data_IF_020897564024
#
_entry.id   IF_020897564024
#
_cell.length_a   1.000
_cell.length_b   1.000
_cell.length_c   1.000
_cell.angle_alpha   90.00
_cell.angle_beta   90.00
_cell.angle_gamma   90.00
#
_symmetry.space_group_name_H-M   'P 1'
#
loop_
_entity.id
_entity.type
_entity.pdbx_description
1 polymer ?
#
# COMPACT_ATOMS: atom_id res chain seq x y z
N UNK A 1 14.69 -3.19 6.66
CA UNK A 1 13.84 -3.60 7.74
C UNK A 1 13.99 -2.31 8.43
N UNK A 2 13.20 -1.76 9.02
CA UNK A 2 13.34 -0.65 9.98
C UNK A 2 12.93 -0.40 11.65
N UNK A 3 14.01 -0.65 12.40
CA UNK A 3 14.48 -0.51 13.85
C UNK A 3 14.05 -2.27 14.37
N UNK A 4 14.66 -3.02 13.66
CA UNK A 4 14.45 -4.40 13.52
C UNK A 4 13.56 -5.01 13.16
N UNK A 5 12.61 -4.21 12.07
CA UNK A 5 11.17 -5.13 12.39
C UNK A 5 11.12 -4.52 10.96
N UNK A 6 10.31 -5.44 10.03
CA UNK A 6 10.00 -5.53 8.34
C UNK A 6 9.65 -4.20 8.00
N UNK A 7 9.74 -3.51 6.99
CA UNK A 7 9.77 -2.42 7.01
C UNK A 7 7.66 -2.39 6.42
N UNK A 8 7.49 -2.90 6.04
CA UNK A 8 5.91 -2.69 5.96
C UNK A 8 5.20 -2.65 7.28
N UNK A 9 5.57 -3.20 8.50
CA UNK A 9 5.10 -3.18 9.85
C UNK A 9 5.11 -2.03 10.27
N UNK A 10 6.26 -1.15 9.28
CA UNK A 10 6.47 0.48 10.27
C UNK A 10 5.48 1.12 9.38
N UNK A 11 4.93 0.83 8.44
CA UNK A 11 4.25 1.47 7.12
C UNK A 11 2.88 1.67 8.33
N UNK A 12 2.23 -0.02 8.17
CA UNK A 12 0.91 -0.13 8.58
C UNK A 12 0.69 1.25 10.16
N UNK A 13 1.86 0.64 10.81
CA UNK A 13 1.56 1.13 12.27
C UNK A 13 1.74 2.90 11.82
N UNK A 14 2.43 3.27 11.10
CA UNK A 14 2.13 4.63 10.95
C UNK A 14 0.83 5.44 10.75
N UNK A 15 0.45 4.33 9.32
CA UNK A 15 -0.89 4.40 8.77
C UNK A 15 -2.08 4.40 10.04
N UNK A 16 -2.09 3.49 10.72
CA UNK A 16 -2.96 3.25 11.83
C UNK A 16 -2.68 4.40 13.42
N UNK A 17 -1.65 4.86 13.35
CA UNK A 17 -1.60 5.72 13.96
C UNK A 17 -1.72 7.23 13.42
N UNK A 18 -1.54 7.51 12.23
CA UNK A 18 -2.27 8.58 11.93
C UNK A 18 -3.76 8.57 11.48
N UNK A 19 -4.20 7.81 11.71
CA UNK A 19 -5.84 7.54 11.44
C UNK A 19 -6.42 7.23 10.56
N UNK A 20 -5.44 6.52 9.66
CA UNK A 20 -5.83 6.52 8.09
C UNK A 20 -6.93 5.46 8.16
N UNK A 21 -8.24 5.39 6.79
CA UNK A 21 -9.61 4.48 7.58
C UNK A 21 -8.95 2.92 7.14
N UNK A 22 -8.07 3.00 6.06
CA UNK A 22 -7.45 1.32 5.83
C UNK A 22 -6.04 1.29 5.45
N UNK A 23 -5.85 0.26 5.71
CA UNK A 23 -4.20 -0.29 5.37
C UNK A 23 -4.01 -1.73 5.40
N UNK A 24 -3.60 -2.00 4.11
CA UNK A 24 -3.10 -3.44 4.08
C UNK A 24 -1.65 -3.60 3.41
N UNK A 25 -0.93 -4.89 4.23
CA UNK A 25 0.61 -5.40 3.36
C UNK A 25 0.04 -6.59 3.41
N UNK A 26 0.43 -6.98 1.78
CA UNK A 26 -0.06 -8.10 1.14
C UNK A 26 1.64 -9.04 0.45
N UNK A 27 1.81 -9.77 0.72
CA UNK A 27 3.55 -10.56 0.46
C UNK A 27 3.01 -11.30 -1.01
N UNK A 28 4.09 -10.59 -2.25
CA UNK A 28 3.97 -11.17 -3.07
C UNK A 28 4.63 -12.35 -3.72
N UNK A 29 4.41 -13.12 -4.33
CA UNK A 29 4.85 -14.39 -4.59
C UNK A 29 6.46 -14.24 -5.18
N UNK A 30 6.21 -13.42 -6.17
CA UNK A 30 7.59 -12.80 -6.93
C UNK A 30 7.71 -11.48 -7.64
N UNK A 31 8.02 -10.53 -7.99
CA UNK A 31 7.78 -9.52 -8.73
C UNK A 31 8.94 -8.53 -8.92
N UNK A 32 9.49 -7.23 -9.14
CA UNK A 32 10.32 -6.55 -9.72
C UNK A 32 9.98 -5.33 -9.97
N UNK A 33 10.49 -4.10 -9.13
CA UNK A 33 9.81 -3.08 -9.16
C UNK A 33 11.18 -2.05 -9.85
N UNK A 34 11.59 -0.62 -10.08
CA UNK A 34 12.56 0.12 -10.81
C UNK A 34 13.64 -0.42 -10.82
N UNK A 35 14.16 -0.41 -10.03
CA UNK A 35 16.35 -1.63 -9.65
C UNK A 35 16.18 -2.34 -10.99
N UNK A 36 14.83 -3.07 -11.09
CA UNK A 36 14.94 -4.50 -12.01
C UNK A 36 14.73 -5.55 -11.50
N UNK A 37 15.51 -5.43 -10.08
CA UNK A 37 15.85 -6.58 -9.38
C UNK A 37 14.82 -8.00 -9.23
N UNK A 38 14.83 -8.96 -9.36
CA UNK A 38 13.58 -9.79 -8.87
C UNK A 38 13.58 -10.58 -7.36
N UNK A 39 12.54 -10.21 -6.65
CA UNK A 39 12.65 -10.67 -5.77
C UNK A 39 11.21 -11.63 -5.51
N UNK A 40 11.18 -12.66 -4.64
CA UNK A 40 10.25 -13.68 -4.49
C UNK A 40 10.74 -14.35 -3.23
N UNK A 41 9.31 -14.94 -3.01
CA UNK A 41 9.02 -15.72 -1.47
C UNK A 41 9.57 -16.63 -1.92
N UNK A 42 10.55 -17.38 -0.80
CA UNK A 42 11.01 -18.78 -0.49
C UNK A 42 10.55 -19.39 0.55
N UNK A 43 10.36 -20.35 0.69
CA UNK A 43 10.30 -21.63 1.92
C UNK A 43 9.16 -20.80 3.06
N UNK A 44 7.84 -20.53 2.38
CA UNK A 44 6.74 -20.20 3.16
C UNK A 44 6.87 -18.54 4.14
N UNK A 45 7.75 -17.79 2.86
CA UNK A 45 8.21 -16.31 3.37
C UNK A 45 9.23 -15.82 4.10
N UNK A 46 10.01 -17.35 4.66
CA UNK A 46 11.40 -16.74 5.81
C UNK A 46 12.33 -16.12 5.05
N UNK A 47 11.87 -15.98 4.22
CA UNK A 47 13.68 -15.12 3.22
C UNK A 47 13.70 -13.86 3.83
N UNK A 48 12.79 -13.50 3.84
CA UNK A 48 12.66 -11.72 3.58
C UNK A 48 12.92 -10.75 2.92
N UNK A 49 12.68 -11.44 1.65
CA UNK A 49 12.97 -10.79 0.02
C UNK A 49 11.87 -10.99 -0.29
N UNK A 50 10.95 -11.14 0.07
CA UNK A 50 9.41 -11.41 -0.80
C UNK A 50 8.98 -9.83 -1.31
N UNK A 51 8.54 -9.50 -2.31
CA UNK A 51 7.65 -8.44 -2.79
C UNK A 51 6.81 -7.95 -1.80
N UNK A 52 6.82 -6.73 -1.87
CA UNK A 52 5.16 -6.00 -0.43
C UNK A 52 4.68 -5.37 -1.02
N UNK A 53 3.40 -5.15 -1.36
CA UNK A 53 2.34 -4.43 -1.59
C UNK A 53 2.01 -4.07 -0.53
N UNK A 54 1.88 -2.80 -0.79
CA UNK A 54 1.23 -1.94 0.70
C UNK A 54 0.00 -0.63 0.07
N UNK A 55 -1.39 -0.80 0.57
CA UNK A 55 -2.72 -0.45 -0.13
C UNK A 55 -2.79 0.07 1.69
N UNK A 56 -3.17 1.52 0.70
CA UNK A 56 -3.63 2.22 2.16
C UNK A 56 -5.22 3.19 1.32
N UNK A 57 -5.98 3.34 1.88
CA UNK A 57 -7.22 4.10 1.66
C UNK A 57 -7.81 5.08 2.27
N UNK A 58 -7.87 6.27 1.93
CA UNK A 58 -8.79 7.00 3.06
C UNK A 58 -8.70 8.07 1.89
N UNK A 59 -9.69 9.31 1.97
CA UNK A 59 -9.85 10.74 1.07
C UNK A 59 -8.64 10.83 0.70
N UNK A 60 -8.47 11.80 -0.47
CA UNK A 60 -7.17 12.31 -1.11
C UNK A 60 -6.22 12.95 -0.45
N UNK A 61 -6.68 13.70 0.26
CA UNK A 61 -6.28 14.73 0.95
C UNK A 61 -5.79 14.09 2.05
N UNK A 62 -5.81 13.20 3.03
CA UNK A 62 -5.17 12.43 4.13
C UNK A 62 -4.06 11.33 3.28
N UNK A 63 -4.79 10.87 2.48
CA UNK A 63 -3.58 9.61 1.96
C UNK A 63 -2.46 11.07 1.52
N UNK A 64 -2.66 11.95 0.55
CA UNK A 64 -1.33 12.58 0.33
C UNK A 64 -0.68 13.34 1.50
N UNK A 65 -1.20 13.59 2.52
CA UNK A 65 -0.54 14.34 3.88
C UNK A 65 0.28 13.14 4.65
N UNK A 66 -0.22 11.83 4.01
CA UNK A 66 0.34 10.72 4.93
C UNK A 66 2.01 10.62 4.36
N UNK A 67 1.88 10.55 2.53
CA UNK A 67 2.75 10.31 2.08
C UNK A 67 4.21 10.75 2.77
N UNK A 68 4.19 11.76 2.90
CA UNK A 68 5.42 12.80 3.13
C UNK A 68 6.44 12.06 4.56
N UNK A 69 5.59 11.16 5.35
CA UNK A 69 5.33 10.27 6.85
C UNK A 69 6.49 9.17 6.38
N UNK A 70 6.15 8.68 5.38
CA UNK A 70 6.54 7.49 4.94
C UNK A 70 7.63 7.11 3.92
N UNK A 71 8.13 8.68 2.93
CA UNK A 71 8.44 8.65 1.88
C UNK A 71 10.03 8.26 2.07
N UNK A 72 10.85 8.96 2.93
CA UNK A 72 12.27 8.21 3.37
C UNK A 72 12.16 6.92 3.85
N UNK A 73 11.07 6.04 4.46
CA UNK A 73 11.39 4.56 4.31
C UNK A 73 11.15 3.66 3.13
N UNK A 74 11.01 4.21 1.94
CA UNK A 74 10.35 3.54 0.89
C UNK A 74 11.85 2.81 -0.16
N UNK A 75 12.87 3.73 0.13
CA UNK A 75 13.77 3.32 -0.69
C UNK A 75 13.66 3.38 -1.94
N UNK A 76 13.76 2.48 -2.94
CA UNK A 76 13.54 2.58 -4.21
C UNK A 76 12.12 1.97 -4.47
N UNK A 77 10.93 1.97 -3.66
CA UNK A 77 10.10 1.57 -3.58
C UNK A 77 9.09 2.40 -4.53
N UNK A 78 8.01 2.23 -5.47
CA UNK A 78 7.24 2.79 -5.98
C UNK A 78 5.41 3.61 -5.57
N UNK A 79 5.44 4.22 -5.51
CA UNK A 79 3.77 5.23 -5.21
C UNK A 79 3.20 4.91 -6.13
N UNK A 80 1.69 4.25 -5.92
CA UNK A 80 1.01 4.21 -7.63
C UNK A 80 -0.23 5.05 -6.63
N UNK A 81 -0.59 6.21 -7.10
CA UNK A 81 -2.15 6.68 -6.41
C UNK A 81 -3.23 6.29 -7.52
N UNK A 82 -4.29 6.06 -7.05
CA UNK A 82 -5.57 5.68 -7.44
C UNK A 82 -6.99 6.21 -6.83
N UNK A 83 -7.69 6.79 -7.86
CA UNK A 83 -9.40 7.04 -6.89
C UNK A 83 -10.22 5.68 -7.15
N UNK A 84 -10.58 5.85 -6.22
CA UNK A 84 -11.69 4.70 -5.91
C UNK A 84 -12.99 4.98 -5.71
N UNK A 85 -13.88 4.08 -6.02
CA UNK A 85 -15.21 4.40 -4.74
C UNK A 85 -15.18 3.62 -3.56
N UNK A 86 -15.78 3.72 -2.58
CA UNK A 86 -15.52 3.21 -1.62
C UNK A 86 -17.28 2.81 -1.01
N UNK A 87 -18.01 1.80 -1.02
CA UNK A 87 -19.15 1.47 -0.45
C UNK A 87 -19.30 0.26 0.31
N UNK A 88 -20.05 1.23 1.43
CA UNK A 88 -20.46 -0.25 2.90
C UNK A 88 -21.27 -1.05 2.20
N UNK A 89 -22.41 -0.56 1.26
CA UNK A 89 -23.69 -1.64 1.37
C UNK A 89 -23.79 -1.35 0.02
N UNK A 90 -24.10 -2.82 -0.89
CA UNK A 90 -24.64 -2.40 -2.66
C UNK A 90 -25.52 -1.50 -2.41
N UNK A 91 -26.43 -1.06 -1.93
CA UNK A 91 -27.43 -0.33 -1.91
C UNK A 91 -26.97 1.05 -2.36
N UNK A 92 -25.43 1.70 -1.47
CA UNK A 92 -25.11 2.51 -1.76
C UNK A 92 -24.19 2.95 -2.95
N UNK A 93 -24.14 1.76 -3.77
CA UNK A 93 -23.42 1.60 -5.02
C UNK A 93 -23.89 3.07 -6.14
N UNK A 94 -22.28 3.74 -6.18
CA UNK A 94 -23.13 5.01 -7.28
C UNK A 94 -22.91 4.52 -8.64
N UNK A 95 -23.04 5.43 -9.76
CA UNK A 95 -23.15 4.74 -11.24
C UNK A 95 -21.81 4.81 -11.57
N UNK A 96 -21.17 3.58 -11.64
CA UNK A 96 -19.85 3.45 -11.86
C UNK A 96 -19.59 4.19 -13.19
N UNK A 97 -20.60 3.93 -14.17
CA UNK A 97 -20.13 3.90 -15.43
C UNK A 97 -20.19 5.97 -15.11
N UNK A 98 -20.78 6.34 -14.51
CA UNK A 98 -20.70 7.80 -14.58
C UNK A 98 -19.43 8.69 -14.26
N UNK A 99 -19.40 7.61 -12.95
CA UNK A 99 -17.83 7.88 -12.11
C UNK A 99 -16.55 7.66 -12.83
N UNK A 100 -16.47 6.43 -14.06
CA UNK A 100 -15.85 6.05 -14.46
C UNK A 100 -15.62 6.78 -15.77
N UNK A 101 -16.17 7.90 -16.34
CA UNK A 101 -15.81 8.66 -17.51
C UNK A 101 -14.69 9.53 -17.45
N UNK A 102 -14.32 9.28 -18.78
CA UNK A 102 -12.50 9.49 -19.64
C UNK A 102 -12.70 11.34 -19.06
#
# INVERSE_FOLDING_TARGET
MFAGRPLYHEILDRARRAGLRGATAIRGMQGFGPSGKVRASRLAGLSGNEPVLIQVTDDAGRVRAFLPEIDHLLGAGLIVLHDVVTVRRVADLPDIAATAAP
#
